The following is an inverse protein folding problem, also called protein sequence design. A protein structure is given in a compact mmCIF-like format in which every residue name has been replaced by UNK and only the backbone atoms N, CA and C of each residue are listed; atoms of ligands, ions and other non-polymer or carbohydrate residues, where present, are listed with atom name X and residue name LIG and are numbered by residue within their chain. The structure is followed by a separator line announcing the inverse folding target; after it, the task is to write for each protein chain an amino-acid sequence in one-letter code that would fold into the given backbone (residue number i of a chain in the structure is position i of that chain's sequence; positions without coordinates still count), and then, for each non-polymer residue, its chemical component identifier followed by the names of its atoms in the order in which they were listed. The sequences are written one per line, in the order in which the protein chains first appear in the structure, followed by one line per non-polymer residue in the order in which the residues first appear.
data_IF_188055133810
#
_entry.id   IF_188055133810
#
_cell.length_a   1.000
_cell.length_b   1.000
_cell.length_c   1.000
_cell.angle_alpha   90.00
_cell.angle_beta   90.00
_cell.angle_gamma   90.00
#
_symmetry.space_group_name_H-M   'P 1'
#
loop_
_entity.id
_entity.type
_entity.pdbx_description
1 polymer ?
#
# COMPACT_ATOMS: atom_id res chain seq x y z
N UNK A 1 -12.35 -15.56 -18.33
CA UNK A 1 -12.80 -15.53 -19.09
C UNK A 1 -12.74 -14.10 -19.74
N UNK A 2 -11.59 -13.58 -19.39
CA UNK A 2 -11.24 -12.09 -19.11
C UNK A 2 -10.77 -11.42 -20.36
N UNK A 3 -9.47 -12.13 -20.60
CA UNK A 3 -8.42 -11.62 -21.61
C UNK A 3 -8.97 -11.81 -23.19
N UNK A 4 -9.58 -12.73 -23.57
CA UNK A 4 -9.79 -12.37 -25.12
C UNK A 4 -10.68 -11.31 -25.94
N UNK A 5 -11.64 -11.42 -24.62
CA UNK A 5 -12.86 -10.46 -24.93
C UNK A 5 -12.41 -8.52 -24.90
N UNK A 6 -11.34 -8.46 -24.41
CA UNK A 6 -11.04 -7.22 -24.19
C UNK A 6 -9.83 -7.18 -25.31
N UNK A 7 -9.13 -8.16 -25.65
CA UNK A 7 -8.33 -8.23 -27.32
C UNK A 7 -9.49 -7.75 -27.88
N UNK A 8 -10.24 -8.37 -28.29
CA UNK A 8 -11.18 -7.79 -29.32
C UNK A 8 -11.92 -6.58 -29.00
N UNK A 9 -12.25 -6.32 -28.02
CA UNK A 9 -12.61 -4.70 -27.77
C UNK A 9 -11.76 -3.57 -28.65
N UNK A 10 -10.45 -3.81 -28.11
CA UNK A 10 -9.64 -3.24 -28.30
C UNK A 10 -9.41 -3.01 -29.92
N UNK A 11 -9.63 -4.49 -30.58
CA UNK A 11 -9.28 -3.79 -32.05
C UNK A 11 -10.25 -3.63 -32.54
N UNK A 12 -11.38 -3.19 -32.34
CA UNK A 12 -12.51 -2.34 -33.18
C UNK A 12 -12.30 -1.01 -32.97
N UNK A 13 -11.37 -0.77 -31.70
CA UNK A 13 -11.46 0.83 -31.89
C UNK A 13 -10.83 1.62 -33.13
N UNK A 14 -11.39 2.66 -32.83
CA UNK A 14 -10.74 4.00 -33.65
C UNK A 14 -9.29 4.24 -33.31
N UNK A 15 -8.38 4.48 -33.91
CA UNK A 15 -6.98 5.21 -33.34
C UNK A 15 -7.10 6.23 -32.67
N UNK A 16 -8.11 7.25 -32.56
CA UNK A 16 -8.55 8.52 -31.70
C UNK A 16 -8.76 7.86 -30.36
N UNK A 17 -9.93 6.90 -30.55
CA UNK A 17 -10.12 5.90 -28.91
C UNK A 17 -8.94 5.33 -28.77
N UNK A 18 -8.47 4.89 -29.40
CA UNK A 18 -6.96 4.40 -28.70
C UNK A 18 -6.08 5.41 -28.10
N UNK A 19 -5.77 6.16 -28.57
CA UNK A 19 -5.04 7.37 -28.01
C UNK A 19 -5.55 7.83 -26.83
N UNK A 20 -6.66 8.31 -27.04
CA UNK A 20 -7.87 9.15 -26.19
C UNK A 20 -7.68 7.89 -24.68
N UNK A 21 -8.11 6.89 -24.42
CA UNK A 21 -8.28 5.76 -23.68
C UNK A 21 -6.79 5.65 -23.40
N UNK A 22 -5.53 5.15 -23.82
CA UNK A 22 -4.71 4.87 -23.68
C UNK A 22 -4.07 6.44 -22.75
N UNK A 23 -4.16 7.71 -23.59
CA UNK A 23 -3.79 8.81 -22.39
C UNK A 23 -4.24 8.69 -21.28
N UNK A 24 -5.76 8.51 -21.03
CA UNK A 24 -6.70 8.61 -19.51
C UNK A 24 -5.81 7.59 -18.85
N UNK A 25 -5.44 6.75 -19.15
CA UNK A 25 -5.05 5.41 -18.48
C UNK A 25 -3.39 5.42 -18.11
N UNK A 26 -2.39 5.93 -19.06
CA UNK A 26 -1.31 6.23 -18.55
C UNK A 26 -1.20 7.43 -17.86
N UNK A 27 -2.17 9.06 -17.38
CA UNK A 27 -2.42 10.08 -16.70
C UNK A 27 -2.56 9.30 -15.56
N UNK A 28 -3.15 8.31 -15.38
CA UNK A 28 -4.11 7.92 -14.10
C UNK A 28 -2.78 7.08 -13.47
N UNK A 29 -2.03 6.10 -13.92
CA UNK A 29 -1.38 5.63 -13.84
C UNK A 29 0.13 5.78 -13.09
N UNK A 30 0.60 6.93 -13.84
CA UNK A 30 1.42 7.85 -13.56
C UNK A 30 1.64 9.17 -12.59
N UNK A 31 0.10 9.56 -12.47
CA UNK A 31 -0.08 10.47 -11.29
C UNK A 31 -0.60 9.64 -9.78
N UNK A 32 -0.79 8.21 -9.89
CA UNK A 32 -0.71 7.69 -8.46
C UNK A 32 0.31 7.31 -8.21
N UNK A 33 1.56 7.32 -8.74
CA UNK A 33 2.98 7.03 -8.65
C UNK A 33 3.14 6.74 -7.31
N UNK A 34 3.47 8.43 -7.56
CA UNK A 34 4.22 8.95 -6.14
C UNK A 34 3.60 8.89 -4.79
N UNK A 35 2.51 8.56 -4.88
CA UNK A 35 1.49 8.45 -3.43
C UNK A 35 1.92 7.21 -3.28
N UNK A 36 2.03 6.25 -4.06
CA UNK A 36 1.87 4.68 -4.18
C UNK A 36 3.57 4.18 -3.73
N UNK A 37 4.65 4.97 -4.17
CA UNK A 37 5.67 4.61 -3.76
C UNK A 37 6.53 5.60 -2.07
N UNK A 38 5.60 6.37 -2.27
CA UNK A 38 5.95 7.44 -0.60
C UNK A 38 5.31 6.46 0.50
N UNK A 39 3.76 5.38 0.05
CA UNK A 39 3.49 4.95 1.18
C UNK A 39 4.07 3.63 1.36
N UNK A 40 4.50 2.70 -0.01
CA UNK A 40 5.29 1.61 0.38
C UNK A 40 6.54 1.60 0.81
N UNK A 41 7.69 2.92 0.54
CA UNK A 41 8.63 3.08 0.95
C UNK A 41 9.04 3.89 2.48
N UNK A 42 8.10 4.17 2.60
CA UNK A 42 7.53 5.06 3.92
C UNK A 42 7.40 3.59 5.02
N UNK A 43 6.81 2.82 4.72
CA UNK A 43 6.23 1.54 5.42
C UNK A 43 6.66 0.46 5.76
N UNK A 44 7.90 0.15 4.56
CA UNK A 44 9.05 -0.37 4.92
C UNK A 44 10.49 0.21 6.03
N UNK A 45 10.36 1.30 5.35
CA UNK A 45 11.21 2.20 6.02
C UNK A 45 11.08 2.46 7.46
N UNK A 46 9.96 2.63 7.97
CA UNK A 46 9.67 2.93 9.55
C UNK A 46 9.51 1.86 10.12
N UNK A 47 8.62 0.66 9.58
CA UNK A 47 8.91 -0.87 10.15
C UNK A 47 10.02 -1.51 10.07
N UNK A 48 11.01 -1.33 9.08
CA UNK A 48 12.66 -1.87 9.41
C UNK A 48 13.35 -1.08 10.35
N UNK A 49 13.31 0.32 10.61
CA UNK A 49 13.98 1.28 11.29
C UNK A 49 12.79 0.50 12.51
N UNK A 50 11.92 0.80 13.04
CA UNK A 50 11.44 0.15 14.36
C UNK A 50 12.00 -1.21 14.65
N UNK A 51 12.14 -2.23 14.21
CA UNK A 51 12.41 -3.80 14.44
C UNK A 51 14.22 -3.68 15.03
N UNK A 52 15.03 -2.68 13.88
CA UNK A 52 15.89 -2.57 14.11
C UNK A 52 16.65 -2.06 15.96
N UNK A 53 15.88 -0.95 15.78
CA UNK A 53 16.03 -0.24 17.25
C UNK A 53 15.39 -1.07 18.20
N UNK A 54 14.00 -1.42 18.17
CA UNK A 54 13.68 -2.29 19.11
C UNK A 54 14.29 -3.76 19.32
N UNK A 55 14.57 -4.17 18.51
CA UNK A 55 15.40 -5.29 18.74
C UNK A 55 17.04 -5.31 19.26
N UNK A 56 17.87 -4.28 19.11
CA UNK A 56 19.02 -3.73 19.89
C UNK A 56 18.33 -3.11 21.01
N UNK A 57 16.95 -2.43 21.38
CA UNK A 57 16.86 -2.27 23.12
C UNK A 57 17.02 -3.40 23.78
N UNK A 58 16.05 -4.74 22.66
CA UNK A 58 15.63 -5.92 23.87
C UNK A 58 16.97 -6.51 24.08
N UNK A 59 17.88 -6.63 22.99
CA UNK A 59 19.02 -6.95 22.89
C UNK A 59 20.09 -6.69 24.51
N UNK A 60 19.84 -5.77 24.13
CA UNK A 60 21.03 -4.62 25.47
C UNK A 60 20.52 -4.49 26.80
N UNK A 61 18.90 -5.20 27.08
CA UNK A 61 18.66 -4.91 28.39
C UNK A 61 18.45 -6.57 28.37
N UNK A 62 18.54 -7.64 28.02
CA UNK A 62 18.29 -8.88 27.78
C UNK A 62 18.44 -9.38 29.23
N UNK A 63 19.42 -9.80 29.55
CA UNK A 63 19.95 -10.20 30.88
C UNK A 63 19.72 -9.49 32.38
N UNK A 64 18.68 -7.85 32.29
CA UNK A 64 18.40 -7.17 33.39
C UNK A 64 17.03 -8.18 33.72
N UNK A 65 17.33 -7.33 35.23
CA UNK A 65 15.91 -8.08 35.60
C UNK A 65 14.86 -6.71 36.13
N UNK A 66 13.33 -6.79 36.49
CA UNK A 66 12.37 -6.36 36.45
C UNK A 66 12.04 -5.79 35.76
N UNK A 67 11.76 -4.13 35.63
CA UNK A 67 11.10 -3.73 34.41
C UNK A 67 11.89 -3.48 33.48
N UNK A 68 13.32 -3.26 33.33
CA UNK A 68 14.09 -3.65 32.83
C UNK A 68 14.00 -4.83 31.81
N UNK A 69 13.85 -5.69 32.28
CA UNK A 69 13.52 -7.20 31.73
C UNK A 69 12.04 -7.00 30.85
N UNK A 70 11.29 -6.51 31.35
CA UNK A 70 9.72 -6.06 31.06
C UNK A 70 9.60 -5.51 30.01
N UNK A 71 10.76 -4.26 30.07
CA UNK A 71 11.07 -3.53 28.65
C UNK A 71 11.18 -3.88 27.32
N UNK A 72 13.31 -5.16 27.87
CA UNK A 72 13.53 -5.57 26.80
C UNK A 72 12.59 -6.89 25.71
N UNK A 73 11.38 -7.23 26.63
CA UNK A 73 10.33 -7.82 25.89
C UNK A 73 9.37 -7.59 25.63
N UNK A 74 8.61 -6.30 25.49
CA UNK A 74 8.12 -5.31 24.88
C UNK A 74 8.66 -5.15 23.38
N UNK A 75 10.07 -4.66 23.85
CA UNK A 75 10.77 -4.29 22.61
C UNK A 75 10.81 -5.36 21.59
N UNK A 76 11.11 -6.59 22.16
CA UNK A 76 10.94 -7.98 21.55
C UNK A 76 10.05 -8.32 20.48
N UNK A 77 8.73 -8.28 20.88
CA UNK A 77 7.53 -8.55 20.46
C UNK A 77 7.28 -7.40 19.40
N UNK A 78 7.53 -5.86 20.20
CA UNK A 78 7.26 -4.54 18.97
C UNK A 78 8.30 -5.28 18.01
N UNK A 79 9.14 -5.25 17.99
CA UNK A 79 10.28 -5.32 16.93
C UNK A 79 10.21 -6.56 15.99
N UNK A 80 9.88 -7.69 16.44
CA UNK A 80 9.51 -8.76 16.08
C UNK A 80 8.01 -8.56 14.87
N UNK A 81 7.39 -7.79 15.80
CA UNK A 81 6.44 -7.86 14.89
C UNK A 81 6.05 -6.52 13.66
N UNK A 82 7.35 -6.05 13.88
CA UNK A 82 7.85 -4.70 12.82
C UNK A 82 7.96 -5.26 11.89
N UNK A 83 9.31 -6.22 12.18
CA UNK A 83 10.03 -6.82 11.21
C UNK A 83 8.74 -8.09 10.09
N UNK A 84 7.83 -8.55 10.89
CA UNK A 84 7.06 -9.41 9.91
C UNK A 84 6.15 -8.13 9.06
N UNK A 85 5.70 -6.73 9.57
CA UNK A 85 5.21 -5.87 8.67
C UNK A 85 6.15 -5.17 7.64
N UNK A 86 7.29 -5.51 7.84
CA UNK A 86 8.16 -4.70 6.41
C UNK A 86 8.39 -5.96 5.83
N UNK A 87 8.50 -7.54 6.42
CA UNK A 87 8.49 -9.00 5.47
C UNK A 87 7.60 -8.86 4.79
N UNK A 88 6.34 -8.56 5.40
CA UNK A 88 5.20 -8.77 4.27
C UNK A 88 4.99 -7.77 3.07
N UNK A 89 5.35 -6.50 3.32
CA UNK A 89 5.66 -5.56 2.23
C UNK A 89 6.67 -5.92 1.16
N UNK A 90 7.63 -6.50 1.31
CA UNK A 90 9.17 -7.16 0.47
C UNK A 90 8.23 -7.98 0.08
N UNK A 91 7.59 -9.38 0.27
CA UNK A 91 7.22 -10.52 -0.73
C UNK A 91 5.86 -9.74 -1.35
N UNK A 92 4.83 -9.56 -0.67
CA UNK A 92 3.85 -8.82 -1.47
C UNK A 92 3.58 -7.62 -1.68
N UNK A 93 4.49 -6.82 -2.69
CA UNK A 93 4.90 -5.57 -3.08
C UNK A 93 3.61 -4.71 -3.39
N UNK A 94 3.07 -3.26 -3.13
CA UNK A 94 2.66 -2.36 -3.88
C UNK A 94 2.36 -2.41 -5.38
N UNK A 95 1.74 -2.83 -6.28
CA UNK A 95 1.78 -2.89 -7.69
C UNK A 95 2.31 -1.34 -8.27
N UNK A 96 0.75 -0.51 -7.15
CA UNK A 96 0.70 0.68 -7.52
C UNK A 96 1.97 1.89 -7.93
N UNK A 97 2.63 1.70 -6.73
CA UNK A 97 4.39 2.12 -6.79
C UNK A 97 5.28 1.71 -7.97
N UNK A 98 5.27 0.75 -8.94
CA UNK A 98 6.25 0.19 -9.63
C UNK A 98 5.37 -0.04 -11.11
N UNK A 99 3.97 -0.49 -10.65
CA UNK A 99 3.51 -1.19 -12.49
C UNK A 99 3.65 -0.48 -13.77
N UNK A 100 3.70 1.56 -13.23
CA UNK A 100 3.58 2.51 -14.50
C UNK A 100 4.76 2.30 -14.83
N UNK A 101 6.14 2.14 -14.59
CA UNK A 101 7.62 2.37 -15.29
C UNK A 101 7.81 1.65 -16.31
N UNK A 102 7.26 -0.02 -15.98
CA UNK A 102 7.07 -0.49 -17.56
C UNK A 102 6.03 0.10 -18.75
N UNK A 103 5.52 0.90 -18.56
CA UNK A 103 4.56 1.19 -19.63
C UNK A 103 4.63 2.02 -20.22
N UNK A 104 6.34 3.09 -19.32
CA UNK A 104 6.48 4.20 -20.44
C UNK A 104 7.61 4.01 -21.28
N UNK A 105 8.13 2.95 -20.95
CA UNK A 105 9.23 2.22 -22.19
C UNK A 105 8.51 1.48 -23.60
N UNK A 106 7.42 1.26 -23.07
CA UNK A 106 6.56 0.57 -24.30
C UNK A 106 6.38 1.25 -25.43
N UNK A 107 6.37 0.98 -27.13
CA UNK A 107 6.32 1.69 -28.10
C UNK A 107 5.43 1.88 -28.63
N UNK A 108 4.94 3.15 -29.25
CA UNK A 108 3.77 3.83 -29.94
C UNK A 108 3.72 4.32 -31.11
N UNK A 109 4.57 4.20 -31.41
CA UNK A 109 5.00 4.83 -33.03
C UNK A 109 3.92 4.41 -34.45
N UNK A 110 3.77 2.57 -33.96
CA UNK A 110 2.34 2.08 -35.00
C UNK A 110 0.65 1.91 -34.12
N UNK A 111 -0.18 1.94 -34.93
CA UNK A 111 -1.11 1.74 -34.40
C UNK A 111 -1.57 0.25 -33.67
N UNK A 112 -0.65 -0.72 -34.30
CA UNK A 112 -0.44 -2.04 -33.18
C UNK A 112 0.47 -1.73 -32.18
N UNK A 113 1.32 -0.99 -32.18
CA UNK A 113 1.89 -0.56 -30.95
C UNK A 113 1.28 -0.12 -29.98
N UNK A 114 0.76 0.65 -30.23
CA UNK A 114 -0.19 2.16 -29.38
C UNK A 114 -1.65 1.00 -28.86
N UNK A 115 -2.32 0.14 -29.43
CA UNK A 115 -3.01 -1.12 -29.18
C UNK A 115 -2.36 -1.98 -27.67
N UNK A 116 -1.35 -2.25 -28.30
CA UNK A 116 -0.83 -3.13 -27.42
C UNK A 116 -0.46 -2.61 -26.39
N UNK A 117 0.03 -1.48 -26.28
CA UNK A 117 0.47 -0.51 -25.06
C UNK A 117 -0.47 -0.16 -24.59
N UNK A 118 -1.65 0.38 -24.89
CA UNK A 118 -3.57 0.35 -24.43
C UNK A 118 -3.91 -1.07 -24.08
N UNK A 119 -3.30 -2.32 -23.97
CA UNK A 119 -3.70 -3.69 -23.54
C UNK A 119 -3.36 -3.72 -22.39
N UNK A 120 -2.16 -3.45 -22.15
CA UNK A 120 -0.89 -3.69 -20.76
C UNK A 120 -1.38 -2.59 -19.85
N UNK A 121 -1.52 -1.25 -20.28
CA UNK A 121 -2.28 -0.24 -19.86
C UNK A 121 -3.31 0.02 -18.38
N UNK A 122 -4.61 -0.80 -19.43
CA UNK A 122 -5.40 -1.70 -18.93
C UNK A 122 -5.28 -2.95 -18.18
N UNK A 123 -4.40 -3.66 -18.19
CA UNK A 123 -4.02 -4.95 -17.23
C UNK A 123 -3.39 -4.36 -15.84
N UNK A 124 -2.30 -3.13 -15.97
CA UNK A 124 -2.02 -2.54 -14.73
C UNK A 124 -2.91 -1.66 -14.17
N UNK A 125 -3.88 -1.34 -14.65
CA UNK A 125 -4.80 -0.42 -13.88
C UNK A 125 -5.77 -1.73 -13.23
N UNK A 126 -6.25 -2.87 -14.02
CA UNK A 126 -6.69 -3.91 -13.13
C UNK A 126 -6.22 -4.26 -11.84
N UNK A 127 -4.66 -4.86 -12.19
CA UNK A 127 -4.38 -5.08 -11.06
C UNK A 127 -4.03 -4.10 -10.11
N UNK A 128 -3.63 -2.91 -10.08
CA UNK A 128 -3.30 -2.27 -9.33
C UNK A 128 -5.04 -1.89 -8.55
N UNK A 129 -5.96 -1.65 -9.31
CA UNK A 129 -7.17 -1.48 -8.61
C UNK A 129 -7.26 -3.29 -7.60
N UNK A 130 -6.74 -3.94 -7.96
CA UNK A 130 -7.33 -5.45 -7.33
C UNK A 130 -6.54 -5.24 -5.80
N UNK A 131 -5.29 -5.05 -5.98
CA UNK A 131 -4.52 -4.78 -5.15
C UNK A 131 -4.83 -3.52 -3.95
N UNK A 132 -5.31 -2.80 -4.19
CA UNK A 132 -6.02 -1.47 -3.48
C UNK A 132 -7.23 -2.20 -2.55
N UNK A 133 -7.97 -2.98 -3.30
CA UNK A 133 -8.93 -3.40 -2.79
C UNK A 133 -8.76 -4.31 -2.20
N UNK A 134 -8.24 -5.33 -1.91
CA UNK A 134 -6.98 -6.63 -1.34
C UNK A 134 -6.54 -5.82 -0.10
N UNK A 135 -5.74 -4.97 -0.16
CA UNK A 135 -5.02 -4.82 0.99
C UNK A 135 -5.66 -3.38 2.04
N UNK A 136 -7.21 -3.75 2.05
CA UNK A 136 -8.25 -2.60 2.62
C UNK A 136 -9.13 -3.91 2.83
N UNK A 137 -9.38 -5.30 2.78
CA UNK A 137 -10.16 -6.06 2.54
C UNK A 137 -9.86 -7.17 3.81
N UNK A 138 -11.40 -7.66 4.40
CA UNK A 138 -11.24 -8.75 5.32
C UNK A 138 -10.65 -9.16 6.00
N UNK A 139 -9.84 -10.12 4.67
CA UNK A 139 -8.44 -11.24 4.69
C UNK A 139 -7.32 -10.41 5.50
N UNK A 140 -6.89 -9.02 4.91
CA UNK A 140 -6.10 -8.33 5.44
C UNK A 140 -5.91 -7.55 6.92
N UNK A 141 -6.88 -7.28 6.91
CA UNK A 141 -7.58 -6.90 8.66
C UNK A 141 -7.47 -8.23 9.28
N UNK A 142 -7.74 -9.18 9.25
CA UNK A 142 -8.00 -10.58 10.07
C UNK A 142 -6.52 -11.24 9.86
N UNK A 143 -5.54 -10.92 8.83
CA UNK A 143 -4.48 -11.88 9.37
C UNK A 143 -3.49 -10.17 10.47
N UNK A 144 -4.31 -9.10 10.17
CA UNK A 144 -3.42 -8.34 10.75
C UNK A 144 -4.16 -8.50 12.36
N UNK A 145 -4.95 -8.61 12.40
CA UNK A 145 -5.80 -9.05 14.09
C UNK A 145 -5.13 -10.33 14.31
N UNK A 146 -5.03 -11.17 13.52
CA UNK A 146 -4.42 -12.31 14.21
C UNK A 146 -2.73 -12.13 14.44
N UNK A 147 -1.92 -11.37 13.95
CA UNK A 147 -0.84 -11.38 14.26
C UNK A 147 -1.12 -10.48 15.69
N UNK A 148 -1.40 -9.58 15.45
CA UNK A 148 -1.33 -8.49 16.81
C UNK A 148 -2.26 -9.01 18.32
N UNK A 149 -2.99 -10.09 18.21
CA UNK A 149 -3.75 -10.93 19.48
C UNK A 149 -2.79 -11.72 19.32
N UNK A 150 -1.61 -12.70 18.67
CA UNK A 150 -0.51 -13.60 19.16
C UNK A 150 0.57 -12.57 19.29
N UNK A 151 1.02 -11.64 19.56
CA UNK A 151 1.89 -10.54 19.82
C UNK A 151 1.27 -10.29 21.46
N UNK A 152 -0.29 -9.94 22.06
CA UNK A 152 -0.36 -10.15 23.48
C UNK A 152 -0.46 -11.33 24.07
N UNK A 153 -0.10 -12.25 23.23
CA UNK A 153 -1.15 -13.50 23.80
C UNK A 153 0.84 -14.02 24.10
N UNK A 154 1.71 -13.34 23.63
CA UNK A 154 2.98 -13.70 23.94
C UNK A 154 3.68 -13.02 24.64
N UNK A 155 3.32 -11.97 24.95
CA UNK A 155 3.19 -11.12 26.15
C UNK A 155 2.70 -11.89 27.37
N UNK A 156 1.67 -12.01 27.32
CA UNK A 156 1.03 -13.12 28.78
C UNK A 156 1.79 -14.24 29.02
N UNK A 157 2.15 -15.11 27.68
CA UNK A 157 1.95 -16.30 28.17
C UNK A 157 3.36 -17.09 27.72
N UNK A 158 4.21 -16.12 27.69
CA UNK A 158 5.70 -16.78 27.44
C UNK A 158 6.83 -15.85 27.86
N UNK A 159 6.02 -14.55 28.52
CA UNK A 159 6.83 -13.65 29.49
C UNK A 159 5.93 -13.58 30.60
N UNK A 160 5.22 -14.44 30.80
CA UNK A 160 4.38 -14.53 32.43
C UNK A 160 3.91 -13.06 33.00
N UNK A 161 3.38 -11.72 31.71
CA UNK A 161 2.87 -10.51 32.03
C UNK A 161 1.23 -10.69 32.57
N UNK A 162 1.10 -9.82 33.28
CA UNK A 162 -0.33 -9.43 33.09
C UNK A 162 -1.14 -9.24 31.90
N UNK A 163 -2.64 -9.83 32.50
CA UNK A 163 -3.15 -9.66 31.09
C UNK A 163 -3.27 -8.50 30.45
N UNK A 164 -3.65 -6.94 31.46
CA UNK A 164 -3.38 -5.69 31.18
C UNK A 164 -2.37 -5.46 29.83
N UNK A 165 -1.11 -5.85 30.54
CA UNK A 165 0.23 -5.32 29.99
C UNK A 165 0.35 -6.33 27.63
N UNK A 166 -0.48 -7.35 27.88
CA UNK A 166 -0.99 -8.07 26.77
C UNK A 166 -2.21 -7.45 25.89
N UNK A 167 -2.86 -7.02 26.25
CA UNK A 167 -3.90 -6.07 26.06
C UNK A 167 -3.51 -4.49 25.43
N UNK A 168 -2.63 -4.11 26.29
CA UNK A 168 -1.84 -3.09 25.83
C UNK A 168 -0.72 -3.33 24.51
N UNK A 169 -0.36 -4.64 24.55
CA UNK A 169 0.64 -4.67 23.38
C UNK A 169 -0.47 -5.17 22.15
N UNK A 170 -1.09 -5.36 22.08
CA UNK A 170 -2.15 -5.75 21.23
C UNK A 170 -2.84 -4.84 20.57
N UNK A 171 -3.19 -3.88 21.24
CA UNK A 171 -4.12 -2.43 21.50
C UNK A 171 -3.11 -1.50 19.94
N UNK A 172 -1.45 -1.27 20.81
CA UNK A 172 -0.90 -0.55 20.11
C UNK A 172 -0.49 -1.00 18.39
N UNK A 173 -0.21 -2.54 18.61
CA UNK A 173 0.18 -3.30 17.24
C UNK A 173 -0.80 -2.98 16.29
N UNK A 174 -2.41 -3.36 16.68
CA UNK A 174 -3.60 -2.69 16.08
C UNK A 174 -3.66 -1.82 15.37
N UNK A 175 -3.36 -0.97 16.18
CA UNK A 175 -3.44 0.92 16.06
C UNK A 175 -2.11 0.57 14.82
N UNK A 176 -1.00 0.60 14.88
CA UNK A 176 -0.26 0.65 13.71
C UNK A 176 -0.94 -0.16 12.42
N UNK A 177 -1.10 -1.11 12.94
CA UNK A 177 -2.01 -2.29 11.96
C UNK A 177 -2.92 -1.34 10.82
N UNK A 178 -3.69 -0.74 11.99
CA UNK A 178 -4.95 -0.10 10.78
C UNK A 178 -4.14 1.81 10.75
N UNK A 179 -3.26 1.89 10.99
CA UNK A 179 -3.07 3.05 10.67
C UNK A 179 -2.33 2.61 8.81
N UNK A 180 -1.62 1.58 8.92
CA UNK A 180 -0.87 1.04 7.48
C UNK A 180 -1.85 0.81 6.72
N UNK A 181 -3.69 0.23 6.98
CA UNK A 181 -4.79 -0.11 6.31
C UNK A 181 -5.11 0.94 5.73
N UNK A 182 -5.69 1.81 6.81
CA UNK A 182 -6.36 3.41 6.25
C UNK A 182 -5.52 4.16 5.32
N UNK A 183 -4.30 4.21 5.63
CA UNK A 183 -3.06 5.17 4.86
C UNK A 183 -2.95 4.88 3.79
N UNK A 184 -3.03 3.63 3.45
CA UNK A 184 -3.14 3.27 1.68
C UNK A 184 -3.63 3.81 0.49
N UNK A 185 -2.88 4.07 -0.51
CA UNK A 185 -3.54 4.88 -1.46
C UNK A 185 -5.11 4.04 -2.37
N UNK A 186 -5.77 4.78 -2.78
CA UNK A 186 -6.60 4.22 -3.74
C UNK A 186 -7.29 4.60 -4.84
N UNK A 187 -6.32 5.16 -5.22
CA UNK A 187 -6.56 6.21 -6.82
C UNK A 187 -6.51 5.32 -7.66
N UNK A 188 -5.45 4.26 -7.57
CA UNK A 188 -6.24 3.31 -9.03
C UNK A 188 -7.96 2.37 -8.99
N UNK A 189 -7.60 2.22 -8.01
CA UNK A 189 -9.64 1.68 -7.56
C UNK A 189 -10.54 2.74 -8.09
N UNK A 190 -10.14 3.83 -7.71
CA UNK A 190 -11.31 5.20 -8.38
C UNK A 190 -10.75 5.42 -10.13
N UNK A 191 -9.42 5.21 -10.34
CA UNK A 191 -9.25 5.70 -11.56
C UNK A 191 -9.65 4.79 -12.47
N UNK A 192 -9.84 2.98 -12.43
CA UNK A 192 -10.44 2.22 -13.17
C UNK A 192 -11.74 2.20 -13.27
N UNK A 193 -12.94 2.83 -12.00
CA UNK A 193 -14.09 2.79 -11.62
C UNK A 193 -14.47 4.54 -12.85
N UNK A 194 -13.79 5.06 -12.94
CA UNK A 194 -13.90 6.04 -13.73
C UNK A 194 -13.33 5.92 -15.47
N UNK A 195 -12.41 4.83 -15.53
CA UNK A 195 -12.84 4.19 -16.83
C UNK A 195 -13.36 3.34 -18.05
N UNK A 196 -14.34 2.68 -16.49
CA UNK A 196 -15.13 2.10 -16.89
C UNK A 196 -16.32 2.45 -17.49
N UNK A 197 -16.72 3.46 -16.58
CA UNK A 197 -17.71 4.30 -16.49
C UNK A 197 -17.52 5.21 -17.87
N UNK A 198 -16.70 6.07 -18.35
CA UNK A 198 -16.57 6.81 -19.60
C UNK A 198 -16.18 5.53 -20.62
N UNK A 199 -15.52 4.88 -20.38
CA UNK A 199 -15.43 4.20 -21.86
C UNK A 199 -15.59 2.65 -22.24
N UNK A 200 -16.23 1.86 -21.44
CA UNK A 200 -16.82 0.50 -21.57
C UNK A 200 -18.46 0.37 -20.77
N UNK A 201 -19.42 2.07 -20.84
CA UNK A 201 -20.79 2.46 -20.33
C UNK A 201 -21.04 1.53 -19.32
N UNK A 202 -20.13 1.28 -18.47
CA UNK A 202 -20.93 0.69 -16.87
C UNK A 202 -21.86 1.87 -16.26
N UNK A 203 -22.73 1.64 -15.74
CA UNK A 203 -23.10 2.17 -14.34
C UNK A 203 -22.98 2.79 -13.68
N UNK A 204 -23.08 3.70 -13.20
CA UNK A 204 -21.93 5.10 -12.16
C UNK A 204 -22.13 6.29 -12.55
N UNK A 205 -21.58 6.80 -11.41
CA UNK A 205 -21.07 8.55 -11.56
C UNK A 205 -19.79 8.38 -11.49
N UNK A 206 -19.12 9.52 -13.01
CA UNK A 206 -18.31 9.70 -13.31
C UNK A 206 -17.75 10.86 -12.31
N UNK A 207 -16.26 10.01 -11.32
CA UNK A 207 -15.57 11.43 -10.50
C UNK A 207 -14.63 12.10 -11.52
N UNK A 208 -14.75 13.35 -11.92
CA UNK A 208 -13.48 14.28 -12.16
C UNK A 208 -12.45 14.25 -11.10
N UNK A 209 -11.39 14.18 -11.56
CA UNK A 209 -10.21 13.91 -10.74
C UNK A 209 -9.65 14.93 -9.80
N UNK A 210 -10.75 14.66 -8.60
CA UNK A 210 -10.40 15.53 -7.42
C UNK A 210 -9.06 15.56 -7.39
N UNK A 211 -8.27 16.54 -7.21
CA UNK A 211 -6.70 16.27 -6.91
C UNK A 211 -6.89 16.01 -5.03
N UNK A 212 -6.36 14.68 -5.33
CA UNK A 212 -5.97 13.93 -3.86
C UNK A 212 -5.65 14.95 -2.74
N UNK A 213 -5.62 15.16 -1.66
CA UNK A 213 -4.97 16.16 -1.05
C UNK A 213 -4.05 16.10 -0.75
N UNK A 214 -2.31 16.92 -1.43
CA UNK A 214 -1.15 16.89 -1.29
C UNK A 214 -0.68 17.07 0.56
N UNK A 215 -0.47 16.14 1.15
CA UNK A 215 -0.04 15.98 2.04
C UNK A 215 1.87 16.42 1.45
N UNK A 216 2.27 17.43 2.71
CA UNK A 216 3.83 16.96 2.61
C UNK A 216 4.18 17.47 3.87
N UNK A 217 5.34 16.93 4.16
CA UNK A 217 6.54 16.95 5.40
C UNK A 217 7.48 17.49 4.63
N UNK A 218 8.45 18.64 5.60
CA UNK A 218 9.22 19.01 5.29
C UNK A 218 10.54 19.44 6.83
N UNK A 219 11.64 19.02 6.24
CA UNK A 219 12.41 19.65 7.83
C UNK A 219 13.27 20.71 7.69
N UNK A 220 13.40 21.83 8.36
CA UNK A 220 14.35 22.42 8.02
C UNK A 220 14.86 23.14 9.50
N UNK A 221 15.54 23.97 9.21
CA UNK A 221 16.61 24.72 10.89
C UNK A 221 15.63 25.08 11.05
N UNK A 222 14.62 24.69 12.34
CA UNK A 222 13.99 25.60 13.58
C UNK A 222 12.58 24.63 13.57
N UNK A 223 12.49 23.54 13.24
CA UNK A 223 11.35 22.85 12.95
C UNK A 223 10.60 21.86 11.90
N UNK A 224 10.03 21.25 12.40
CA UNK A 224 8.69 20.31 11.24
C UNK A 224 7.32 20.75 10.93
N UNK A 225 7.61 20.84 9.56
CA UNK A 225 6.47 21.24 9.04
C UNK A 225 5.04 20.42 7.99
N UNK A 226 3.74 19.98 8.55
CA UNK A 226 3.23 19.25 8.11
C UNK A 226 2.31 20.12 7.48
N UNK A 227 1.29 19.88 5.85
CA UNK A 227 0.36 20.71 5.61
C UNK A 227 -0.20 19.60 4.38
N UNK A 228 -1.26 19.98 4.38
CA UNK A 228 -2.22 19.71 3.08
C UNK A 228 -2.71 20.87 2.28
N UNK A 229 -2.81 20.23 0.86
CA UNK A 229 -3.03 21.19 -0.08
C UNK A 229 -3.86 20.66 -0.89
N UNK A 230 -5.53 21.45 -1.32
CA UNK A 230 -6.33 20.93 -2.19
C UNK A 230 -5.77 21.38 -3.36
#
# INVERSE_FOLDING_TARGET
MTGGAFAQQTADLSEEQVKERLGFLENALVSAQPRAKLWWYGWIAGYSAAALVQGGLAAVNWDKTGEDKDFAEDMLVGGATCALGAGGLLISPFVPAYGPTGLQSMPEGTPEERRAKLLRAEEIMRVCAKREKEGRGWLTHGLNLGVNAAAGLVTVLVFDRPWSEGLITFAISESVSLLNIFSQPRRARRDLKNYEIRYLGKPGTYREGEADPTWYFSVHPGGISFGMRF
#
